data_IF_550600321161
#
_entry.id   IF_550600321161
#
_cell.length_a   1.000
_cell.length_b   1.000
_cell.length_c   1.000
_cell.angle_alpha   90.00
_cell.angle_beta   90.00
_cell.angle_gamma   90.00
#
_symmetry.space_group_name_H-M   'P 1'
#
loop_
_entity.id
_entity.type
_entity.pdbx_description
1 polymer ?
#
# COMPACT_ATOMS: atom_id res chain seq x y z
N UNK A 1 -10.56 -3.47 -19.31
CA UNK A 1 -9.13 -3.32 -18.73
C UNK A 1 -9.54 -3.71 -16.81
N UNK A 2 -8.18 -3.75 -15.88
CA UNK A 2 -8.95 -4.27 -14.87
C UNK A 2 -9.77 -3.51 -13.77
N UNK A 3 -9.15 -1.46 -14.08
CA UNK A 3 -10.59 -0.68 -13.28
C UNK A 3 -11.82 -0.76 -13.80
N UNK A 4 -11.96 -0.95 -15.80
CA UNK A 4 -13.44 -1.06 -16.05
C UNK A 4 -13.99 -2.21 -15.20
N UNK A 5 -13.50 -3.55 -15.06
CA UNK A 5 -14.01 -4.53 -14.62
C UNK A 5 -14.51 -4.51 -13.05
N UNK A 6 -13.57 -3.50 -12.60
CA UNK A 6 -13.56 -3.31 -11.04
C UNK A 6 -14.86 -2.21 -10.99
N UNK A 7 -15.37 -0.83 -12.13
CA UNK A 7 -16.05 -0.32 -11.79
C UNK A 7 -17.58 -0.36 -12.42
N UNK A 8 -17.26 -1.20 -12.98
CA UNK A 8 -18.80 -2.07 -13.43
C UNK A 8 -19.47 -2.52 -12.58
N UNK A 9 -18.76 -3.42 -11.26
CA UNK A 9 -19.29 -4.61 -11.19
C UNK A 9 -19.02 -5.53 -9.89
N UNK A 10 -18.08 -4.06 -9.01
CA UNK A 10 -17.42 -4.37 -7.75
C UNK A 10 -17.08 -3.25 -6.76
N UNK A 11 -17.84 -2.19 -7.39
CA UNK A 11 -17.85 -0.63 -6.99
C UNK A 11 -19.01 -0.65 -5.90
N UNK A 12 -18.94 -1.21 -4.92
CA UNK A 12 -19.96 -1.22 -3.92
C UNK A 12 -20.35 -0.63 -2.48
N UNK A 13 -19.44 0.74 -2.27
CA UNK A 13 -18.68 1.08 -1.10
C UNK A 13 -18.07 2.25 -1.98
N UNK A 14 -19.01 3.47 -2.30
CA UNK A 14 -19.03 5.06 -2.44
C UNK A 14 -16.90 5.42 -1.77
N UNK A 15 -16.15 6.07 -3.14
CA UNK A 15 -14.91 6.05 -2.64
C UNK A 15 -14.88 7.58 -2.82
N UNK A 16 -14.83 8.50 -1.75
CA UNK A 16 -15.02 9.81 -1.78
C UNK A 16 -13.46 10.60 -2.20
N UNK A 17 -13.35 11.39 -2.97
CA UNK A 17 -12.11 12.17 -3.58
C UNK A 17 -12.12 13.64 -2.87
N UNK A 18 -10.92 13.78 -2.05
CA UNK A 18 -10.54 15.12 -1.76
C UNK A 18 -9.31 16.04 -2.16
N UNK A 19 -9.42 17.50 -2.10
CA UNK A 19 -7.94 17.87 -2.82
C UNK A 19 -7.78 18.80 -1.66
N UNK A 20 -7.18 18.10 -0.27
CA UNK A 20 -6.67 18.77 1.06
C UNK A 20 -4.68 18.32 0.22
N UNK A 21 -4.37 19.18 0.22
CA UNK A 21 -3.01 18.99 -0.13
C UNK A 21 -2.20 18.29 0.73
N UNK A 22 -2.14 18.85 2.14
CA UNK A 22 -1.24 18.34 3.47
C UNK A 22 -1.45 16.35 3.44
N UNK A 23 -2.59 16.24 2.94
CA UNK A 23 -3.37 15.00 3.28
C UNK A 23 -2.77 14.06 2.66
N UNK A 24 -2.69 14.81 1.15
CA UNK A 24 -2.13 13.80 -0.24
C UNK A 24 -0.60 13.96 -0.45
N UNK A 25 0.05 15.03 0.18
CA UNK A 25 1.26 14.80 0.53
C UNK A 25 1.61 13.52 1.31
N UNK A 26 1.34 13.55 2.80
CA UNK A 26 0.99 12.26 3.53
C UNK A 26 1.32 10.61 2.97
N UNK A 27 -0.40 10.92 1.85
CA UNK A 27 -0.65 9.64 0.99
C UNK A 27 0.54 9.29 0.01
N UNK A 28 1.24 10.19 -0.77
CA UNK A 28 2.08 9.34 -1.25
C UNK A 28 3.59 9.48 -0.68
N UNK A 29 3.74 10.34 0.52
CA UNK A 29 4.66 9.93 1.18
C UNK A 29 4.84 8.48 2.10
N UNK A 30 4.00 7.94 2.23
CA UNK A 30 3.69 6.56 2.75
C UNK A 30 3.33 5.71 1.66
N UNK A 31 3.01 6.26 0.49
CA UNK A 31 3.48 5.22 -0.60
C UNK A 31 4.67 4.48 -1.30
N UNK A 32 4.85 3.51 -0.45
CA UNK A 32 6.07 2.49 -0.82
C UNK A 32 6.73 1.46 -1.65
N UNK A 33 7.34 1.01 -2.21
CA UNK A 33 7.27 -0.04 -3.35
C UNK A 33 7.69 -1.61 -2.35
N UNK A 34 7.92 -2.56 -3.01
CA UNK A 34 8.76 -3.70 -2.36
C UNK A 34 9.88 -3.39 -2.02
N UNK A 35 10.50 -4.33 -1.08
CA UNK A 35 11.42 -4.49 -0.60
C UNK A 35 12.63 -5.34 -1.45
N UNK A 36 13.75 -4.72 -1.78
CA UNK A 36 14.61 -5.03 -2.99
C UNK A 36 15.91 -4.56 -2.46
N UNK A 37 16.34 -5.67 -0.97
CA UNK A 37 17.64 -5.82 -0.78
C UNK A 37 18.39 -6.81 -0.81
N UNK A 38 19.64 -6.96 -0.95
CA UNK A 38 20.75 -8.61 -0.70
C UNK A 38 20.65 -8.12 1.39
N UNK A 39 20.28 -9.14 1.47
CA UNK A 39 20.09 -9.65 2.64
C UNK A 39 22.00 -10.36 3.07
N UNK A 40 22.30 -10.96 2.24
CA UNK A 40 23.88 -11.35 2.03
C UNK A 40 24.46 -11.08 1.16
N UNK A 41 25.60 -11.14 0.94
CA UNK A 41 26.41 -10.97 -0.33
C UNK A 41 27.48 -11.59 -0.07
N UNK A 42 28.07 -12.42 -1.00
CA UNK A 42 28.63 -13.56 -0.87
C UNK A 42 27.79 -15.28 -1.40
N UNK A 43 28.79 -15.81 -1.26
CA UNK A 43 28.31 -17.53 -0.99
C UNK A 43 28.35 -17.95 0.73
N UNK A 44 27.11 -18.41 1.15
CA UNK A 44 27.46 -18.53 2.41
C UNK A 44 27.30 -20.11 2.68
N UNK A 45 27.89 -20.61 1.71
CA UNK A 45 28.35 -22.03 2.06
C UNK A 45 27.27 -23.09 1.85
N UNK A 46 26.16 -23.15 1.88
CA UNK A 46 24.87 -23.82 1.97
C UNK A 46 25.03 -25.00 0.73
N UNK A 47 24.80 -26.18 0.73
CA UNK A 47 25.05 -27.01 -0.22
C UNK A 47 23.08 -26.96 -0.94
N UNK A 48 21.99 -26.18 -0.68
CA UNK A 48 21.56 -26.00 -1.14
C UNK A 48 20.53 -24.71 -0.81
N UNK A 49 19.60 -24.30 -1.66
CA UNK A 49 19.02 -22.90 -1.43
C UNK A 49 17.51 -23.24 -1.59
N UNK A 50 16.68 -22.34 -0.88
CA UNK A 50 14.79 -22.89 -1.07
C UNK A 50 14.32 -21.20 -1.36
N UNK A 51 13.80 -21.58 -2.55
CA UNK A 51 13.11 -20.40 -2.85
C UNK A 51 11.53 -20.52 -2.47
N UNK A 52 11.24 -19.64 -1.94
CA UNK A 52 9.58 -19.41 -1.42
C UNK A 52 9.23 -18.01 -1.98
N UNK A 53 7.78 -18.11 -2.57
CA UNK A 53 6.60 -17.12 -3.18
C UNK A 53 5.77 -17.44 -2.84
N UNK A 54 5.01 -16.44 -2.12
CA UNK A 54 3.88 -15.98 -1.80
C UNK A 54 2.48 -15.88 -2.90
N UNK A 55 1.94 -16.95 -2.99
CA UNK A 55 0.39 -17.39 -3.60
C UNK A 55 -0.03 -15.95 -4.00
N UNK A 56 -0.28 -14.96 -5.05
CA UNK A 56 -0.98 -13.89 -5.12
C UNK A 56 -0.60 -13.01 -3.97
N UNK A 57 0.32 -12.42 -3.43
CA UNK A 57 0.71 -11.49 -2.22
C UNK A 57 -0.87 -10.64 -2.20
N UNK A 58 -0.51 -9.39 -3.25
CA UNK A 58 -1.47 -8.02 -2.96
C UNK A 58 -2.86 -8.44 -3.76
N UNK A 59 -3.76 -9.38 -4.28
CA UNK A 59 -5.21 -10.15 -3.94
C UNK A 59 -5.22 -10.78 -2.87
N UNK A 60 -4.32 -11.54 -1.97
CA UNK A 60 -4.60 -12.11 -0.74
C UNK A 60 -4.58 -10.86 0.03
N UNK A 61 -4.23 -10.08 0.43
CA UNK A 61 -3.94 -8.46 0.83
C UNK A 61 -5.22 -7.68 0.92
N UNK A 62 -5.21 -7.73 -0.35
CA UNK A 62 -6.87 -7.04 -1.27
C UNK A 62 -8.30 -7.81 -0.42
N UNK A 63 -8.20 -8.61 -0.70
CA UNK A 63 -9.39 -9.58 -0.13
C UNK A 63 -9.52 -9.14 1.46
N UNK A 64 -8.36 -8.98 2.02
CA UNK A 64 -8.38 -9.30 3.86
C UNK A 64 -8.33 -8.24 4.37
N UNK A 65 -8.06 -7.13 3.84
CA UNK A 65 -7.98 -5.56 4.60
C UNK A 65 -9.11 -5.14 4.36
N UNK A 66 -9.66 -3.80 4.99
CA UNK A 66 -10.06 -2.44 4.67
C UNK A 66 -9.13 -1.36 4.62
N UNK A 67 -9.64 -0.71 3.66
CA UNK A 67 -8.75 0.57 2.72
C UNK A 67 -9.57 1.76 2.98
N UNK A 68 -8.71 3.01 2.93
CA UNK A 68 -9.38 4.18 2.87
C UNK A 68 -10.28 4.76 1.88
N UNK A 69 -11.53 4.84 2.01
CA UNK A 69 -12.79 5.61 1.57
C UNK A 69 -13.05 7.12 1.32
N UNK A 70 -12.95 7.45 2.58
CA UNK A 70 -13.20 8.32 2.47
C UNK A 70 -12.37 9.32 3.71
N UNK A 71 -11.78 10.61 3.30
CA UNK A 71 -11.26 11.51 3.76
C UNK A 71 -12.06 12.82 4.97
N UNK A 72 -11.82 12.21 6.42
CA UNK A 72 -12.42 12.72 7.60
C UNK A 72 -11.78 14.37 7.83
N UNK A 73 -10.53 14.13 8.80
CA UNK A 73 -9.42 15.25 8.78
C UNK A 73 -8.20 14.50 8.93
N UNK A 74 -7.51 15.81 8.65
CA UNK A 74 -6.09 15.81 9.18
C UNK A 74 -5.88 17.12 10.37
N UNK A 75 -5.13 16.08 11.22
CA UNK A 75 -4.60 16.91 12.93
C UNK A 75 -3.16 16.77 13.03
N UNK A 76 -2.26 17.97 13.88
CA UNK A 76 -1.13 18.08 13.80
C UNK A 76 -1.08 18.02 15.44
N UNK A 77 0.47 17.11 15.83
CA UNK A 77 0.56 17.07 17.20
C UNK A 77 -0.21 16.43 18.20
N UNK A 78 -0.46 15.23 17.42
CA UNK A 78 -1.43 14.31 18.08
C UNK A 78 -0.33 13.59 19.29
N UNK A 79 -0.90 12.82 20.55
CA UNK A 79 -0.38 12.15 21.08
C UNK A 79 0.02 10.42 20.84
N UNK A 80 0.67 9.79 20.83
CA UNK A 80 0.67 8.58 20.96
C UNK A 80 -0.72 7.21 21.11
N UNK A 81 -1.10 8.22 22.16
CA UNK A 81 -2.48 7.59 22.48
C UNK A 81 -3.42 7.65 21.84
N UNK A 82 -3.89 9.08 21.13
CA UNK A 82 -4.74 9.34 20.47
C UNK A 82 -4.51 8.27 19.11
N UNK A 83 -3.22 8.53 18.73
CA UNK A 83 -3.20 7.47 17.36
C UNK A 83 -3.44 6.33 17.38
N UNK A 84 -3.30 5.48 18.98
CA UNK A 84 -3.48 4.17 19.39
C UNK A 84 -5.36 4.02 18.88
N UNK A 85 -5.94 5.41 19.42
CA UNK A 85 -7.46 5.23 19.84
C UNK A 85 -8.20 5.59 18.13
N UNK A 86 -7.24 6.10 17.64
CA UNK A 86 -7.76 6.33 16.20
C UNK A 86 -7.54 4.94 14.67
N UNK A 87 -6.48 4.32 15.20
CA UNK A 87 -6.37 3.00 14.13
C UNK A 87 -7.03 2.03 14.58
N UNK A 88 -8.07 1.77 15.57
CA UNK A 88 -9.27 0.82 15.77
C UNK A 88 -10.44 1.07 14.95
N UNK A 89 -10.82 2.10 14.28
CA UNK A 89 -11.90 2.70 13.66
C UNK A 89 -11.66 2.98 12.44
N UNK A 90 -10.63 3.60 12.05
CA UNK A 90 -10.09 4.20 11.05
C UNK A 90 -9.04 3.47 10.40
N UNK A 91 -8.38 4.27 9.05
CA UNK A 91 -7.47 3.88 8.37
C UNK A 91 -7.14 5.27 8.35
N UNK A 92 -5.67 5.20 8.87
CA UNK A 92 -5.03 6.05 9.11
C UNK A 92 -3.44 6.47 8.01
N UNK A 93 -3.13 7.46 8.11
CA UNK A 93 -1.95 7.66 7.20
C UNK A 93 -0.99 8.80 8.37
N UNK A 94 -0.01 8.51 8.82
CA UNK A 94 0.99 9.36 10.01
C UNK A 94 2.55 9.90 9.91
N UNK A 95 2.96 11.20 10.04
CA UNK A 95 4.09 11.52 9.96
C UNK A 95 4.51 11.56 11.23
N UNK A 96 5.57 10.38 11.65
CA UNK A 96 6.10 9.77 12.84
C UNK A 96 7.33 10.17 12.83
N UNK A 97 7.94 10.07 14.16
CA UNK A 97 9.53 9.42 14.51
C UNK A 97 9.27 8.60 15.31
N UNK A 98 10.31 7.17 14.93
CA UNK A 98 10.29 5.92 15.19
C UNK A 98 11.93 5.32 15.60
N UNK A 99 11.86 4.95 16.35
CA UNK A 99 13.07 4.42 17.14
C UNK A 99 12.79 3.03 16.69
N UNK A 100 13.89 2.42 16.13
CA UNK A 100 13.77 0.80 16.18
C UNK A 100 15.29 0.15 16.20
N UNK A 101 15.62 -0.89 16.28
CA UNK A 101 16.65 -1.77 16.34
C UNK A 101 16.38 -2.67 14.81
N UNK A 102 14.73 -3.01 14.46
CA UNK A 102 14.74 -3.77 12.77
C UNK A 102 14.71 -2.94 11.68
N UNK A 103 15.05 -3.53 10.73
CA UNK A 103 14.96 -2.75 9.54
C UNK A 103 13.60 -3.35 8.82
N UNK A 104 12.76 -2.41 9.17
CA UNK A 104 11.23 -3.15 9.18
C UNK A 104 10.54 -2.15 8.01
N UNK A 105 11.22 -0.61 8.45
CA UNK A 105 9.99 0.45 8.08
C UNK A 105 10.47 0.95 6.42
N UNK A 106 10.02 0.91 5.81
CA UNK A 106 10.64 1.28 4.26
C UNK A 106 10.89 3.06 4.33
N UNK A 107 11.82 3.76 3.97
CA UNK A 107 12.00 5.36 3.86
C UNK A 107 12.78 5.74 2.29
N UNK A 108 11.85 6.32 1.89
CA UNK A 108 12.40 6.65 0.48
C UNK A 108 13.08 7.75 0.16
N UNK A 109 14.46 7.08 -0.39
CA UNK A 109 15.28 8.32 -0.65
C UNK A 109 15.55 8.46 -2.29
N UNK A 110 17.34 8.29 -2.67
CA UNK A 110 17.73 8.17 -3.61
C UNK A 110 17.37 6.47 -4.70
N UNK A 111 16.87 5.68 -2.97
CA UNK A 111 16.64 4.41 -3.39
C UNK A 111 15.44 4.20 -1.77
N UNK A 112 14.65 3.08 -1.97
CA UNK A 112 14.11 2.38 -0.68
C UNK A 112 15.14 2.25 0.09
N UNK A 113 14.95 2.48 1.35
CA UNK A 113 16.25 1.87 2.28
C UNK A 113 15.37 1.02 3.57
N UNK A 114 16.09 0.80 4.10
CA UNK A 114 15.24 0.25 5.43
C UNK A 114 15.69 0.53 6.58
N UNK A 115 16.43 1.89 7.18
CA UNK A 115 16.99 2.20 7.98
C UNK A 115 16.75 1.64 9.69
N UNK A 116 17.72 1.34 10.74
CA UNK A 116 18.05 1.74 12.09
C UNK A 116 18.11 2.30 12.87
N UNK A 117 17.63 2.53 14.21
CA UNK A 117 17.83 3.87 14.97
C UNK A 117 16.65 4.86 15.24
N UNK A 118 17.51 6.37 15.61
CA UNK A 118 16.04 6.98 15.36
C UNK A 118 16.06 7.88 14.13
N UNK A 119 14.96 7.99 13.45
CA UNK A 119 14.12 8.63 12.06
C UNK A 119 12.92 8.60 11.91
N UNK A 120 12.88 10.07 11.20
CA UNK A 120 11.30 10.10 10.92
C UNK A 120 10.94 9.75 9.37
N UNK A 121 9.40 9.25 9.53
CA UNK A 121 8.86 8.71 8.14
C UNK A 121 7.74 8.86 8.19
N UNK A 122 6.99 8.44 7.02
CA UNK A 122 5.56 8.53 7.10
C UNK A 122 4.75 7.02 6.68
N UNK A 123 4.14 6.69 7.35
CA UNK A 123 3.42 5.10 7.86
C UNK A 123 1.93 5.04 7.86
N UNK A 124 1.75 4.42 7.14
CA UNK A 124 0.34 3.79 6.93
C UNK A 124 -0.43 2.91 7.83
N UNK A 125 -1.59 2.73 7.83
CA UNK A 125 -2.35 1.64 9.06
C UNK A 125 -1.39 0.55 9.45
N UNK A 126 -1.20 -0.15 8.02
CA UNK A 126 -0.30 -1.33 8.81
C UNK A 126 0.74 -1.26 9.85
N UNK A 127 1.72 -0.62 9.37
CA UNK A 127 3.26 -0.18 9.42
C UNK A 127 2.84 0.93 10.73
N UNK A 128 1.70 1.47 11.16
CA UNK A 128 1.28 1.78 12.58
C UNK A 128 1.40 1.01 12.77
N UNK A 129 0.20 -0.16 13.37
CA UNK A 129 -0.11 -1.41 14.12
C UNK A 129 1.37 -1.54 14.76
N UNK A 130 2.12 -2.41 13.93
CA UNK A 130 3.47 -2.80 13.78
C UNK A 130 4.07 -1.72 14.78
N UNK A 131 4.25 -1.03 14.31
CA UNK A 131 5.29 0.54 14.90
C UNK A 131 4.46 0.66 16.60
N UNK A 132 3.41 0.56 16.92
CA UNK A 132 2.69 0.66 18.34
C UNK A 132 2.92 -0.73 19.13
N UNK A 133 2.56 -2.04 18.63
CA UNK A 133 2.79 -3.07 18.82
C UNK A 133 4.34 -2.93 19.69
N UNK A 134 5.57 -2.57 18.95
CA UNK A 134 6.68 -2.97 19.35
C UNK A 134 7.39 -1.22 20.18
N UNK A 135 6.06 -0.79 20.25
CA UNK A 135 6.69 0.37 20.81
C UNK A 135 7.54 1.60 20.23
N UNK A 136 8.26 1.79 19.25
CA UNK A 136 9.09 2.24 18.04
C UNK A 136 8.45 3.68 17.85
N UNK A 137 7.58 3.91 17.73
CA UNK A 137 6.54 5.38 17.68
C UNK A 137 7.07 6.17 18.90
N UNK A 138 8.01 7.21 18.44
CA UNK A 138 8.57 8.22 19.88
C UNK A 138 7.54 9.75 19.63
N UNK A 139 7.06 10.10 18.10
CA UNK A 139 6.36 11.09 18.19
C UNK A 139 5.40 10.84 16.82
N UNK A 140 4.06 12.13 17.00
CA UNK A 140 3.27 11.95 15.85
C UNK A 140 3.44 13.39 15.88
N UNK A 141 3.51 14.04 14.18
CA UNK A 141 3.74 15.29 13.70
C UNK A 141 2.58 15.88 13.26
N UNK A 142 2.11 14.82 11.98
CA UNK A 142 0.73 15.09 11.71
C UNK A 142 0.36 13.57 11.23
N UNK A 143 -1.01 13.83 11.24
CA UNK A 143 -2.40 12.50 11.28
C UNK A 143 -3.51 12.58 10.51
N UNK A 144 -3.60 11.88 9.62
CA UNK A 144 -4.95 11.95 8.93
C UNK A 144 -5.61 10.58 8.74
N UNK A 145 -6.82 10.82 8.75
CA UNK A 145 -7.96 9.87 9.35
C UNK A 145 -8.98 9.57 8.03
N UNK A 146 -9.33 8.62 8.11
CA UNK A 146 -10.66 8.02 6.65
C UNK A 146 -11.18 7.23 7.50
N UNK A 147 -12.16 7.46 7.03
CA UNK A 147 -13.70 5.83 6.46
C UNK A 147 -12.70 4.60 5.95
N UNK A 148 -12.93 3.45 6.27
CA UNK A 148 -12.52 2.78 5.91
C UNK A 148 -13.41 1.61 5.75
N UNK A 149 -13.70 0.93 4.30
CA UNK A 149 -14.04 -0.10 3.88
C UNK A 149 -13.42 -1.52 3.41
N UNK A 150 -13.91 -2.65 3.26
CA UNK A 150 -13.44 -3.84 2.26
C UNK A 150 -13.95 -3.45 0.67
N UNK A 151 -13.09 -2.55 -0.37
CA UNK A 151 -13.68 -2.46 -1.50
C UNK A 151 -13.14 -3.29 -2.31
N UNK A 152 -12.26 -4.64 -2.23
CA UNK A 152 -11.52 -5.49 -2.97
C UNK A 152 -11.91 -6.81 -2.90
N UNK A 153 -12.71 -7.43 -2.05
CA UNK A 153 -13.02 -8.87 -1.67
C UNK A 153 -13.90 -8.94 -2.68
N UNK A 154 -14.76 -8.23 -3.13
CA UNK A 154 -15.82 -9.26 -4.37
C UNK A 154 -15.26 -9.26 -5.27
N UNK A 155 -14.09 -8.03 -5.84
CA UNK A 155 -13.22 -8.50 -6.85
C UNK A 155 -12.50 -9.56 -7.42
N UNK A 156 -11.53 -9.64 -6.05
CA UNK A 156 -10.37 -10.57 -5.77
C UNK A 156 -11.10 -12.15 -6.12
N UNK A 157 -12.10 -12.13 -5.00
CA UNK A 157 -12.65 -13.58 -5.13
C UNK A 157 -13.39 -14.22 -6.52
N UNK A 158 -13.83 -13.39 -7.37
CA UNK A 158 -14.65 -13.51 -8.37
C UNK A 158 -13.23 -13.89 -9.71
N UNK A 159 -12.28 -13.30 -9.25
CA UNK A 159 -11.31 -13.07 -10.89
C UNK A 159 -9.91 -14.16 -10.03
N UNK A 160 -10.33 -14.55 -8.98
CA UNK A 160 -9.09 -15.80 -8.29
C UNK A 160 -10.17 -17.23 -8.27
N UNK A 161 -11.35 -16.93 -8.17
CA UNK A 161 -12.55 -18.38 -8.98
C UNK A 161 -12.22 -18.42 -9.98
N UNK A 162 -12.10 -17.13 -10.99
CA UNK A 162 -12.12 -17.81 -12.47
C UNK A 162 -10.95 -18.42 -13.00
N UNK A 163 -9.68 -17.71 -12.04
CA UNK A 163 -8.33 -18.34 -12.45
C UNK A 163 -8.36 -19.81 -12.28
N UNK A 164 -8.94 -20.17 -10.91
CA UNK A 164 -8.62 -21.64 -10.80
C UNK A 164 -9.78 -22.10 -11.60
N UNK A 165 -10.83 -21.96 -11.93
CA UNK A 165 -11.79 -22.82 -12.93
C UNK A 165 -11.10 -22.86 -14.42
N UNK A 166 -10.13 -21.77 -14.81
CA UNK A 166 -9.39 -22.27 -16.21
C UNK A 166 -8.15 -22.82 -16.10
N UNK A 167 -7.24 -22.83 -14.51
CA UNK A 167 -6.21 -23.61 -14.37
C UNK A 167 -6.76 -25.38 -14.64
N UNK A 168 -7.58 -25.07 -13.99
CA UNK A 168 -8.05 -26.64 -13.89
C UNK A 168 -8.96 -27.20 -15.28
N UNK A 169 -9.02 -26.07 -16.01
CA UNK A 169 -10.03 -26.21 -17.22
C UNK A 169 -8.59 -26.74 -18.23
N UNK A 170 -7.31 -26.25 -17.47
CA UNK A 170 -5.96 -26.41 -18.80
C UNK A 170 -6.30 -25.01 -19.69
N UNK A 171 -6.88 -24.53 -19.03
CA UNK A 171 -7.05 -22.87 -20.41
C UNK A 171 -5.95 -21.73 -19.95
N UNK A 172 -4.80 -22.06 -20.28
CA UNK A 172 -3.63 -21.43 -19.75
C UNK A 172 -4.15 -19.50 -20.03
N UNK A 173 -4.50 -19.44 -21.27
CA UNK A 173 -4.95 -18.30 -21.46
C UNK A 173 -5.76 -17.01 -20.62
N UNK A 174 -6.69 -18.01 -20.28
CA UNK A 174 -7.85 -17.23 -19.16
C UNK A 174 -6.98 -17.10 -17.76
N UNK A 175 -6.67 -18.11 -17.58
CA UNK A 175 -5.85 -18.18 -16.18
C UNK A 175 -4.86 -17.18 -16.18
N UNK A 176 -4.10 -16.67 -17.16
CA UNK A 176 -2.94 -15.90 -17.30
C UNK A 176 -4.06 -14.09 -17.29
N UNK A 177 -4.96 -14.36 -17.67
CA UNK A 177 -5.97 -12.97 -18.05
C UNK A 177 -6.73 -12.91 -16.55
N UNK A 178 -6.98 -13.65 -16.24
CA UNK A 178 -7.55 -13.30 -14.66
C UNK A 178 -5.85 -13.24 -13.85
N UNK A 179 -4.53 -13.66 -13.87
CA UNK A 179 -3.81 -13.44 -13.23
C UNK A 179 -3.11 -11.90 -13.46
N UNK A 180 -3.63 -10.79 -14.49
CA UNK A 180 -2.94 -9.93 -14.85
C UNK A 180 -3.81 -8.84 -14.24
N UNK A 181 -5.19 -9.29 -14.38
CA UNK A 181 -6.36 -8.23 -13.89
C UNK A 181 -6.67 -8.26 -12.24
N UNK A 182 -5.97 -9.58 -11.28
CA UNK A 182 -5.94 -9.89 -10.03
C UNK A 182 -4.64 -9.06 -9.98
N UNK A 183 -3.65 -8.19 -10.28
CA UNK A 183 -1.90 -8.07 -10.36
C UNK A 183 -2.27 -6.51 -10.53
N UNK A 184 -3.15 -6.51 -11.79
CA UNK A 184 -3.17 -4.97 -12.02
C UNK A 184 -3.74 -3.68 -11.46
N UNK A 185 -4.60 -4.09 -11.11
CA UNK A 185 -5.54 -3.52 -10.10
C UNK A 185 -4.81 -2.54 -8.94
N UNK A 186 -4.47 -2.73 -8.60
CA UNK A 186 -4.02 -2.07 -7.41
C UNK A 186 -2.73 -1.30 -7.97
N UNK A 187 -1.87 -1.12 -9.04
CA UNK A 187 -0.86 -0.67 -9.63
C UNK A 187 -1.80 0.61 -10.21
N UNK A 188 -3.16 0.62 -10.49
CA UNK A 188 -4.30 1.60 -11.02
C UNK A 188 -4.40 2.17 -9.81
N UNK A 189 -4.76 1.95 -8.78
CA UNK A 189 -4.85 3.09 -7.51
C UNK A 189 -3.50 3.76 -7.12
N UNK A 190 -2.19 3.20 -7.52
CA UNK A 190 -1.34 3.53 -7.23
C UNK A 190 -0.84 5.07 -8.35
N UNK A 191 -1.42 5.05 -8.80
CA UNK A 191 -1.20 5.90 -10.56
C UNK A 191 -0.95 7.55 -10.28
N UNK A 192 -0.22 7.99 -10.72
CA UNK A 192 0.11 9.43 -10.30
C UNK A 192 -0.16 10.31 -11.70
N UNK A 193 -1.27 11.26 -11.40
CA UNK A 193 -1.71 11.84 -12.80
C UNK A 193 -0.63 12.88 -13.50
N UNK A 194 -0.25 13.37 -14.54
CA UNK A 194 0.83 13.33 -15.52
C UNK A 194 0.45 14.74 -14.93
N UNK A 195 1.24 15.39 -14.84
CA UNK A 195 1.27 17.19 -14.72
C UNK A 195 2.14 17.35 -16.33
N UNK A 196 1.15 18.08 -17.11
CA UNK A 196 1.82 18.30 -18.38
C UNK A 196 1.87 19.85 -18.02
N UNK A 197 3.31 19.99 -18.24
CA UNK A 197 3.60 21.53 -18.41
C UNK A 197 4.06 21.88 -19.42
N UNK A 198 3.25 23.37 -19.94
CA UNK A 198 3.78 23.76 -20.86
C UNK A 198 5.16 24.51 -20.84
N UNK A 199 5.89 23.91 -22.10
CA UNK A 199 7.77 24.27 -22.00
C UNK A 199 7.54 25.29 -23.37
N UNK A 200 6.71 25.94 -23.86
CA UNK A 200 6.65 26.31 -24.93
C UNK A 200 5.25 26.98 -25.97
N UNK A 201 5.19 27.54 -26.42
CA UNK A 201 4.74 27.70 -27.92
C UNK A 201 5.60 27.47 -29.18
N UNK A 202 5.19 26.51 -30.00
CA UNK A 202 6.06 26.16 -31.30
C UNK A 202 5.96 27.50 -32.15
N UNK A 203 6.50 28.28 -32.47
CA UNK A 203 6.48 29.27 -33.67
C UNK A 203 6.90 28.98 -35.05
N UNK A 204 5.65 28.66 -35.72
CA UNK A 204 5.78 27.86 -37.19
C UNK A 204 6.29 29.26 -37.57
#
# INVERSE_FOLDING_TARGET
TAMAAYLLRHYHTTIYIHNNAEAIKLERDSYKGGRVECFYIGSPGYESYYALDVNSLYPYVMQNNLYPVKYIHIEKEITVKVLRSYIKQYAVVARVRIKTNDPVYAVKKERTIFPIGEFETTLSTPEIKYALEHGHIKQVYNCVKYEQANIFSSYVKMFYGLRRDFASAGVAVYEQLCKYLLNSLYGKWGQKAEHWVKIGVCLL
#
